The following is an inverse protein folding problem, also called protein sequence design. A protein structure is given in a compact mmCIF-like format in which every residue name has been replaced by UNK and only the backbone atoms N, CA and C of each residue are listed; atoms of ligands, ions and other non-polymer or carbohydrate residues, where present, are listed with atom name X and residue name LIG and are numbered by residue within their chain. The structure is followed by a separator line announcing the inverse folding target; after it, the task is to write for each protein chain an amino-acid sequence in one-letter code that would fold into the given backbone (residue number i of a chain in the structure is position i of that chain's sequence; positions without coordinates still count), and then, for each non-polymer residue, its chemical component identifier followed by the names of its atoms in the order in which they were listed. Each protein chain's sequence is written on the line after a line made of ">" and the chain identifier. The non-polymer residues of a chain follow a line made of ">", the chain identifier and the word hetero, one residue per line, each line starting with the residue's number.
data_IF_625732442100
#
_entry.id   IF_625732442100
#
_cell.length_a   1.000
_cell.length_b   1.000
_cell.length_c   1.000
_cell.angle_alpha   90.00
_cell.angle_beta   90.00
_cell.angle_gamma   90.00
#
_symmetry.space_group_name_H-M   'P 1'
#
loop_
_entity.id
_entity.type
_entity.pdbx_description
1 polymer ?
#
# COMPACT_ATOMS: atom_id res chain seq x y z
N UNK A 1 8.45 -6.34 -15.21
CA UNK A 1 8.60 -5.39 -15.01
C UNK A 1 8.22 -4.41 -13.79
N UNK A 2 9.48 -3.90 -13.31
CA UNK A 2 8.85 -2.99 -12.27
C UNK A 2 8.31 -1.58 -12.61
N UNK A 3 6.95 -1.32 -12.40
CA UNK A 3 6.31 0.19 -12.59
C UNK A 3 6.29 0.71 -11.32
N UNK A 4 5.71 2.53 -11.54
CA UNK A 4 4.97 3.19 -10.32
C UNK A 4 3.74 3.17 -10.83
N UNK A 5 2.96 2.86 -9.84
CA UNK A 5 1.48 2.69 -9.78
C UNK A 5 0.80 3.66 -8.36
N UNK A 6 -0.91 3.49 -8.77
CA UNK A 6 -0.95 3.97 -6.98
C UNK A 6 -1.91 3.14 -6.44
N UNK A 7 -1.33 3.38 -5.33
CA UNK A 7 -1.97 2.27 -4.37
C UNK A 7 -3.82 2.53 -4.33
N UNK A 8 -4.49 1.03 -4.22
CA UNK A 8 -5.86 1.55 -4.24
C UNK A 8 -6.37 1.63 -3.13
N UNK A 9 -5.80 1.50 -1.53
CA UNK A 9 -6.23 1.61 -0.41
C UNK A 9 -6.11 2.90 -0.08
N UNK A 10 -4.87 3.64 0.01
CA UNK A 10 -4.46 4.79 0.44
C UNK A 10 -3.89 6.11 -0.57
N UNK A 11 -4.69 5.78 -2.22
CA UNK A 11 -4.47 6.90 -3.06
C UNK A 11 -2.78 7.27 -3.03
N UNK A 12 -2.03 6.48 -2.72
CA UNK A 12 -0.27 7.25 -2.53
C UNK A 12 0.23 6.74 -3.68
N UNK A 13 1.42 7.17 -3.71
CA UNK A 13 2.21 5.96 -5.08
C UNK A 13 2.57 4.93 -4.98
N UNK A 14 2.97 4.13 -5.29
CA UNK A 14 3.42 2.99 -4.92
C UNK A 14 4.06 1.99 -5.72
N UNK A 15 4.96 0.78 -5.75
CA UNK A 15 5.43 0.48 -6.89
C UNK A 15 4.30 -0.84 -7.39
N UNK A 16 4.49 -1.15 -8.59
CA UNK A 16 3.90 -3.01 -8.89
C UNK A 16 4.97 -3.65 -9.82
N UNK A 17 4.75 -4.55 -9.01
CA UNK A 17 6.49 -5.38 -9.91
C UNK A 17 7.30 -6.57 -8.40
N UNK A 18 7.89 -7.48 -8.93
CA UNK A 18 8.92 -7.96 -8.33
C UNK A 18 9.73 -7.30 -7.02
N UNK A 19 9.63 -6.03 -6.74
CA UNK A 19 10.27 -5.44 -5.57
C UNK A 19 11.71 -5.60 -5.48
N UNK A 20 12.52 -6.11 -6.23
CA UNK A 20 13.80 -5.89 -6.41
C UNK A 20 14.01 -4.16 -7.47
N UNK A 21 13.08 -3.53 -8.16
CA UNK A 21 13.60 -2.23 -8.42
C UNK A 21 12.34 -1.48 -8.04
N UNK A 22 11.99 -1.73 -6.12
CA UNK A 22 11.16 -0.80 -5.63
C UNK A 22 12.12 1.08 -5.79
N UNK A 23 13.54 1.00 -5.62
CA UNK A 23 13.69 2.16 -5.23
C UNK A 23 13.65 2.96 -6.54
N UNK A 24 14.04 2.16 -7.73
CA UNK A 24 13.95 2.96 -9.16
C UNK A 24 12.79 3.10 -9.40
N UNK A 25 11.40 2.66 -8.75
CA UNK A 25 10.34 2.76 -9.35
C UNK A 25 9.59 3.63 -8.11
N UNK A 26 10.21 4.17 -7.25
CA UNK A 26 9.90 4.98 -6.42
C UNK A 26 11.17 6.33 -6.31
N UNK A 27 11.80 6.71 -7.70
CA UNK A 27 12.87 7.22 -7.80
C UNK A 27 12.07 8.42 -7.92
N UNK A 28 12.61 9.81 -7.22
CA UNK A 28 12.09 11.23 -7.17
C UNK A 28 10.06 11.30 -6.58
N UNK A 29 10.07 9.94 -6.01
CA UNK A 29 8.55 10.28 -5.54
C UNK A 29 9.03 10.88 -4.18
N UNK A 30 8.54 11.95 -2.92
CA UNK A 30 8.85 12.12 -1.68
C UNK A 30 7.89 11.05 -0.86
N UNK A 31 8.51 10.85 0.45
CA UNK A 31 8.56 10.33 1.36
C UNK A 31 6.83 10.00 1.37
N UNK A 32 6.21 11.37 1.63
CA UNK A 32 4.93 11.77 2.19
C UNK A 32 4.46 11.36 1.31
N UNK A 33 4.03 11.30 0.14
CA UNK A 33 3.77 10.49 -1.00
C UNK A 33 4.16 8.99 -1.21
N UNK A 34 4.65 8.50 -0.86
CA UNK A 34 4.82 6.99 -1.12
C UNK A 34 3.74 6.35 0.19
N UNK A 35 3.46 5.08 -0.26
CA UNK A 35 2.79 4.35 0.40
C UNK A 35 3.46 3.34 1.46
N UNK A 36 3.06 3.65 2.42
CA UNK A 36 3.91 2.54 3.46
C UNK A 36 4.20 1.48 3.75
N UNK A 37 2.91 0.64 2.61
CA UNK A 37 2.50 -1.19 2.81
C UNK A 37 1.49 -1.13 3.14
N UNK A 38 0.61 -2.20 2.87
CA UNK A 38 -0.55 -2.17 3.75
C UNK A 38 -1.04 -3.85 3.64
N UNK A 39 0.81 -4.45 3.66
CA UNK A 39 0.36 -5.75 4.00
C UNK A 39 0.15 -6.24 5.35
N UNK A 40 0.15 -5.47 6.43
CA UNK A 40 -0.63 -5.71 7.22
C UNK A 40 -1.24 -4.89 8.42
N UNK A 41 -2.54 -4.26 6.84
CA UNK A 41 -3.50 -3.47 7.55
C UNK A 41 -3.97 -4.95 8.47
N UNK A 42 -4.75 -4.33 9.39
CA UNK A 42 -5.86 -5.18 10.30
C UNK A 42 -7.43 -4.90 9.01
N UNK A 43 -7.61 -5.75 8.77
CA UNK A 43 -9.19 -5.78 7.75
C UNK A 43 -9.89 -5.62 8.85
N UNK A 44 -9.75 -4.06 9.55
CA UNK A 44 -10.89 -3.80 10.60
C UNK A 44 -12.33 -4.64 10.68
N UNK A 45 -12.80 -6.02 10.64
CA UNK A 45 -13.50 -6.78 11.23
C UNK A 45 -15.38 -6.07 11.14
N UNK A 46 -15.61 -6.44 9.94
CA UNK A 46 -16.80 -5.75 10.13
C UNK A 46 -18.03 -6.67 10.78
N UNK A 47 -17.29 -7.59 11.25
CA UNK A 47 -18.01 -8.91 12.06
C UNK A 47 -17.93 -8.66 13.64
N UNK A 48 -17.28 -7.48 14.08
CA UNK A 48 -16.65 -7.30 15.38
C UNK A 48 -18.20 -6.47 16.49
N UNK A 49 -19.56 -6.42 15.73
CA UNK A 49 -20.26 -5.38 16.28
C UNK A 49 -21.45 -6.93 16.21
N UNK A 50 -21.60 -8.04 15.84
CA UNK A 50 -22.49 -8.89 16.04
C UNK A 50 -22.77 -10.08 16.91
N UNK A 51 -21.16 -10.03 17.91
CA UNK A 51 -21.14 -11.04 19.13
C UNK A 51 -20.76 -10.66 20.41
N UNK A 52 -21.41 -9.18 20.33
CA UNK A 52 -21.03 -8.58 21.90
C UNK A 52 -22.69 -8.61 22.35
N UNK A 53 -23.41 -9.57 22.59
CA UNK A 53 -24.88 -9.37 22.99
C UNK A 53 -24.71 -9.84 24.32
#
# INVERSE_FOLDING_TARGET
>A
MCYQTTCRKCGKVTWGGCGQHVQQALAGVPKAQRCAGHENEPSKGFFASLFGR
#
